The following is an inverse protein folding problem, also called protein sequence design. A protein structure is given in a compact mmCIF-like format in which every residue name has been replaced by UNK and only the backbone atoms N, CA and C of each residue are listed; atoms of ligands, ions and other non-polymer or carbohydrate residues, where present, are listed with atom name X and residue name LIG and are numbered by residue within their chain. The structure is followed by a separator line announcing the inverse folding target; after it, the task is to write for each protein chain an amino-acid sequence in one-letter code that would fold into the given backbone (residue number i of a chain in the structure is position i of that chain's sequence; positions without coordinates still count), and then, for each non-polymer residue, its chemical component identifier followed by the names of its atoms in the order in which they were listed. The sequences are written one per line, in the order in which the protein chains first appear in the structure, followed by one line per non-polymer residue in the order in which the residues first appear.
data_IF_873500105984
#
_entry.id   IF_873500105984
#
_cell.length_a   1.000
_cell.length_b   1.000
_cell.length_c   1.000
_cell.angle_alpha   90.00
_cell.angle_beta   90.00
_cell.angle_gamma   90.00
#
_symmetry.space_group_name_H-M   'P 1'
#
loop_
_entity.id
_entity.type
_entity.pdbx_description
1 polymer ?
#
# COMPACT_ATOMS: atom_id res chain seq x y z
N UNK A 1 11.25 -7.90 4.25
CA UNK A 1 10.91 -7.11 2.95
C UNK A 1 10.32 -7.87 2.30
N UNK A 2 9.19 -7.38 1.50
CA UNK A 2 8.33 -8.74 0.56
C UNK A 2 8.35 -7.35 -0.60
N UNK A 3 8.67 -8.36 -1.70
CA UNK A 3 8.98 -7.51 -3.24
C UNK A 3 7.73 -8.31 -3.99
N UNK A 4 6.79 -7.52 -4.78
CA UNK A 4 6.26 -8.11 -5.81
C UNK A 4 6.32 -7.76 -7.06
N UNK A 5 6.14 -9.08 -8.18
CA UNK A 5 6.39 -8.53 -9.14
C UNK A 5 5.26 -8.02 -9.94
N UNK A 6 5.42 -6.92 -10.76
CA UNK A 6 4.83 -5.99 -11.66
C UNK A 6 3.58 -7.16 -12.92
N UNK A 7 4.96 -8.14 -12.97
CA UNK A 7 3.52 -8.93 -14.29
C UNK A 7 3.90 -10.33 -13.80
N UNK A 8 3.59 -11.38 -14.46
CA UNK A 8 3.63 -12.59 -14.86
C UNK A 8 4.65 -13.43 -15.23
N UNK A 9 5.56 -14.06 -14.86
CA UNK A 9 6.69 -15.04 -15.60
C UNK A 9 6.63 -16.00 -16.43
N UNK A 10 7.64 -16.29 -17.06
CA UNK A 10 7.22 -17.49 -17.73
C UNK A 10 7.23 -18.48 -16.78
N UNK A 11 6.07 -19.88 -16.73
CA UNK A 11 6.03 -20.87 -16.07
C UNK A 11 4.54 -20.54 -15.19
N UNK A 12 3.87 -19.11 -14.95
CA UNK A 12 2.95 -18.95 -14.00
C UNK A 12 2.18 -19.21 -14.63
N UNK A 13 0.91 -19.03 -13.48
CA UNK A 13 -0.72 -19.05 -14.91
C UNK A 13 -0.87 -17.83 -15.44
N UNK A 14 -1.67 -17.72 -16.33
CA UNK A 14 -1.68 -15.76 -16.66
C UNK A 14 -2.17 -15.42 -15.30
N UNK A 15 -1.97 -13.37 -15.44
CA UNK A 15 -2.33 -13.09 -14.21
C UNK A 15 -2.23 -13.52 -12.56
N UNK A 16 -1.22 -14.42 -12.19
CA UNK A 16 -0.34 -14.73 -11.12
C UNK A 16 0.92 -13.83 -10.94
N UNK A 17 1.05 -13.54 -9.75
CA UNK A 17 2.48 -12.62 -9.68
C UNK A 17 2.89 -13.30 -8.79
N UNK A 18 3.93 -13.27 -8.15
CA UNK A 18 5.25 -13.39 -7.31
C UNK A 18 5.30 -12.43 -6.32
N UNK A 19 5.38 -12.90 -4.89
CA UNK A 19 5.60 -12.03 -3.96
C UNK A 19 7.05 -13.00 -3.41
N UNK A 20 7.87 -12.20 -2.93
CA UNK A 20 9.40 -12.64 -2.25
C UNK A 20 9.92 -12.40 -0.95
N UNK A 21 10.45 -12.73 -0.24
CA UNK A 21 11.01 -12.60 0.74
C UNK A 21 12.08 -12.23 0.77
N UNK A 22 12.57 -11.02 1.05
CA UNK A 22 13.99 -10.80 1.01
C UNK A 22 14.23 -10.39 2.10
N UNK A 23 15.57 -10.95 2.76
CA UNK A 23 15.97 -10.62 4.27
C UNK A 23 16.80 -9.19 3.85
N UNK A 24 16.82 -8.35 4.63
CA UNK A 24 18.31 -7.12 4.47
C UNK A 24 19.20 -7.56 5.41
N UNK A 25 19.80 -7.80 6.11
CA UNK A 25 21.01 -8.49 7.09
C UNK A 25 21.90 -9.07 6.40
N UNK A 26 21.31 -10.31 5.47
CA UNK A 26 22.05 -11.07 4.29
C UNK A 26 21.89 -10.44 3.27
N UNK A 27 21.35 -9.25 2.84
CA UNK A 27 21.00 -8.47 1.12
C UNK A 27 20.87 -9.67 0.68
N UNK A 28 19.92 -10.80 0.91
CA UNK A 28 19.32 -11.91 -0.48
C UNK A 28 17.94 -12.24 -0.03
N UNK A 29 17.95 -12.75 -1.40
CA UNK A 29 16.04 -13.45 -1.04
C UNK A 29 16.15 -14.40 -0.01
N UNK A 30 15.54 -14.78 0.58
CA UNK A 30 15.48 -15.95 1.72
C UNK A 30 15.08 -17.55 0.68
N UNK A 31 14.26 -17.15 0.06
CA UNK A 31 13.71 -19.01 -0.96
C UNK A 31 11.71 -18.78 -0.65
N UNK A 32 11.43 -17.76 0.11
CA UNK A 32 10.02 -17.98 0.40
C UNK A 32 9.07 -16.92 -0.56
N UNK A 33 8.64 -17.35 -0.85
CA UNK A 33 8.03 -17.19 -2.66
C UNK A 33 5.88 -17.21 -1.96
N UNK A 34 5.26 -16.52 -2.10
CA UNK A 34 3.63 -16.46 -2.83
C UNK A 34 3.57 -16.42 -3.61
N UNK A 35 1.95 -16.58 -4.03
CA UNK A 35 1.39 -16.12 -4.93
C UNK A 35 -0.05 -15.22 -5.26
N UNK A 36 -0.10 -13.93 -6.01
CA UNK A 36 -0.99 -13.46 -5.83
C UNK A 36 -1.64 -13.38 -7.42
N UNK A 37 -2.68 -13.65 -7.14
CA UNK A 37 -3.90 -13.66 -8.21
C UNK A 37 -4.98 -12.37 -8.00
N UNK A 38 -3.77 -11.97 -9.80
CA UNK A 38 -5.36 -10.18 -10.06
C UNK A 38 -6.72 -10.99 -10.12
N UNK A 39 -7.35 -9.96 -10.26
CA UNK A 39 -8.83 -9.82 -10.45
C UNK A 39 -9.11 -10.31 -12.10
N UNK A 40 -10.21 -10.68 -12.27
CA UNK A 40 -10.46 -10.73 -13.93
C UNK A 40 -10.40 -9.48 -14.75
N UNK A 41 -10.52 -8.48 -14.07
CA UNK A 41 -10.62 -7.21 -14.39
C UNK A 41 -9.10 -6.49 -13.91
N UNK A 42 -8.19 -6.87 -13.39
CA UNK A 42 -7.05 -6.43 -12.63
C UNK A 42 -5.87 -7.04 -14.25
N UNK A 43 -5.13 -5.90 -14.78
CA UNK A 43 -4.02 -6.49 -15.46
C UNK A 43 -2.61 -5.88 -14.38
N UNK A 44 -2.74 -4.94 -13.97
CA UNK A 44 -1.49 -4.44 -13.11
C UNK A 44 -1.74 -4.15 -11.74
N UNK A 45 -0.84 -4.09 -11.22
CA UNK A 45 -0.64 -3.64 -9.97
C UNK A 45 0.16 -2.06 -9.89
N UNK A 46 0.06 -1.51 -9.02
CA UNK A 46 0.49 -0.19 -8.63
C UNK A 46 1.53 0.22 -7.80
N UNK A 47 1.30 -0.63 -6.54
CA UNK A 47 2.22 -0.95 -5.18
C UNK A 47 2.21 -1.90 -4.65
N UNK A 48 2.50 -1.87 -3.58
CA UNK A 48 2.55 -2.65 -2.32
C UNK A 48 3.37 -2.57 -0.78
N UNK A 49 2.03 -2.47 0.15
CA UNK A 49 2.66 -1.64 1.34
C UNK A 49 2.56 -2.63 2.57
N UNK A 50 3.05 -2.45 3.47
CA UNK A 50 3.31 -3.59 4.52
C UNK A 50 1.81 -2.84 5.31
N UNK A 51 0.80 -3.24 6.20
CA UNK A 51 0.06 -2.64 7.39
C UNK A 51 0.79 -3.18 8.74
N UNK A 52 1.78 -4.58 8.38
CA UNK A 52 2.42 -4.94 9.87
C UNK A 52 3.07 -6.15 9.43
N UNK A 53 3.44 -6.69 10.24
CA UNK A 53 4.57 -8.12 9.44
C UNK A 53 4.29 -9.07 8.24
N UNK A 54 2.95 -9.10 8.10
CA UNK A 54 2.33 -10.51 7.29
C UNK A 54 1.01 -9.70 7.03
N UNK A 55 0.13 -8.77 6.90
CA UNK A 55 -0.40 -8.20 6.40
C UNK A 55 -0.15 -7.04 5.12
N UNK A 56 -0.44 -6.98 4.29
CA UNK A 56 -0.40 -5.75 3.04
C UNK A 56 -1.33 -5.75 2.31
N UNK A 57 -1.34 -4.29 1.48
CA UNK A 57 -1.98 -3.31 0.90
C UNK A 57 -1.27 -3.70 -0.46
N UNK A 58 -2.59 -3.54 -1.71
CA UNK A 58 -1.93 -3.86 -3.28
C UNK A 58 -2.48 -2.73 -3.88
N UNK A 59 -2.09 -2.28 -4.29
CA UNK A 59 -3.09 -1.49 -5.49
C UNK A 59 -2.84 -2.63 -6.74
N UNK A 60 -4.15 -2.80 -7.22
CA UNK A 60 -4.80 -3.41 -8.58
C UNK A 60 -5.34 -3.04 -9.92
N UNK A 61 -5.33 -2.52 -10.30
CA UNK A 61 -5.84 -1.63 -11.61
C UNK A 61 -5.60 -2.36 -13.20
N UNK A 62 -6.11 -1.82 -14.28
CA UNK A 62 -6.67 -1.84 -15.41
C UNK A 62 -5.84 -1.04 -15.91
N UNK A 63 -6.00 -0.78 -17.87
CA UNK A 63 -5.22 0.29 -18.04
C UNK A 63 -6.06 1.59 -18.63
N UNK A 64 -7.62 1.28 -18.33
CA UNK A 64 -8.77 1.54 -18.71
C UNK A 64 -8.89 3.06 -17.46
N UNK A 65 -9.38 4.19 -17.91
CA UNK A 65 -9.53 5.51 -17.65
C UNK A 65 -11.01 5.71 -17.88
N UNK A 66 -11.27 7.24 -17.53
CA UNK A 66 -12.97 7.92 -17.64
C UNK A 66 -13.19 8.34 -19.10
N UNK A 67 -11.38 8.81 -19.79
CA UNK A 67 -11.33 8.73 -21.33
C UNK A 67 -11.40 7.77 -22.47
N UNK A 68 -10.91 6.39 -21.96
CA UNK A 68 -10.86 5.01 -22.96
C UNK A 68 -10.12 4.50 -22.28
N UNK A 69 -10.23 3.03 -23.12
CA UNK A 69 -9.48 1.39 -22.79
C UNK A 69 -10.84 1.01 -22.06
N UNK A 70 -11.88 0.80 -21.70
CA UNK A 70 -13.34 0.37 -20.97
C UNK A 70 -13.72 0.79 -20.03
N UNK A 71 -14.07 0.01 -19.46
CA UNK A 71 -14.47 -0.20 -17.67
C UNK A 71 -13.22 -0.36 -16.84
N UNK A 72 -12.87 1.59 -16.25
CA UNK A 72 -11.56 1.25 -15.31
C UNK A 72 -11.87 0.20 -13.79
N UNK A 73 -10.79 -0.26 -13.58
CA UNK A 73 -10.79 -0.92 -12.60
C UNK A 73 -9.59 -0.54 -11.55
N UNK A 74 -9.72 -0.04 -10.80
CA UNK A 74 -8.73 0.58 -9.53
C UNK A 74 -9.25 0.62 -8.15
N UNK A 75 -8.59 -0.55 -7.75
CA UNK A 75 -8.65 -1.24 -6.19
C UNK A 75 -7.49 -1.18 -5.61
N UNK A 76 -8.08 -1.11 -4.05
CA UNK A 76 -6.71 -1.41 -3.23
C UNK A 76 -7.35 -2.99 -2.55
N UNK A 77 -6.51 -3.92 -2.60
CA UNK A 77 -7.33 -4.84 -1.96
C UNK A 77 -6.13 -5.11 -0.52
N UNK A 78 -6.37 -6.04 0.39
CA UNK A 78 -5.63 -6.57 1.85
C UNK A 78 -5.17 -7.82 1.13
N UNK A 79 -4.14 -7.86 1.26
CA UNK A 79 -3.40 -9.61 1.63
C UNK A 79 -3.12 -9.83 3.20
N UNK A 80 -3.14 -11.00 3.55
CA UNK A 80 -2.49 -11.42 4.22
C UNK A 80 -1.31 -12.82 3.47
N UNK A 81 -0.28 -12.97 4.22
CA UNK A 81 0.71 -13.71 3.99
C UNK A 81 0.60 -15.43 4.44
N UNK A 82 -0.46 -15.18 5.63
CA UNK A 82 -0.46 -16.08 6.33
C UNK A 82 -1.92 -16.83 6.05
N UNK A 83 -2.59 -16.18 5.19
CA UNK A 83 -3.73 -17.25 4.38
C UNK A 83 -3.75 -17.35 3.10
N UNK A 84 -4.27 -18.28 2.84
CA UNK A 84 -3.77 -18.75 1.44
C UNK A 84 -5.08 -19.36 0.57
N UNK A 85 -6.08 -18.80 -0.39
CA UNK A 85 -6.91 -19.33 -1.27
C UNK A 85 -6.70 -21.00 -1.28
N UNK A 86 -8.41 -21.90 -1.77
CA UNK A 86 -7.99 -23.24 -2.15
C UNK A 86 -6.79 -23.48 -3.18
N UNK A 87 -6.51 -22.94 -4.31
CA UNK A 87 -5.72 -22.73 -5.36
C UNK A 87 -4.29 -22.16 -4.73
N UNK A 88 -3.99 -22.12 -3.35
CA UNK A 88 -2.92 -21.94 -2.95
C UNK A 88 -2.22 -20.68 -3.37
N UNK A 89 -3.03 -19.28 -3.92
CA UNK A 89 -2.82 -18.07 -3.73
C UNK A 89 -3.18 -17.78 -2.53
N UNK A 90 -1.91 -16.21 -2.20
CA UNK A 90 -2.54 -15.33 -0.75
C UNK A 90 -4.28 -14.82 -1.23
N UNK A 91 -5.14 -14.94 0.01
CA UNK A 91 -6.39 -14.41 -0.02
C UNK A 91 -6.61 -13.05 -0.12
N UNK A 92 -6.91 -12.58 -1.14
CA UNK A 92 -7.13 -11.03 -0.73
C UNK A 92 -8.66 -10.54 -0.61
N UNK A 93 -9.17 -9.88 0.11
CA UNK A 93 -9.88 -8.81 0.58
C UNK A 93 -10.10 -7.26 -0.27
N UNK A 94 -11.27 -6.91 -0.54
CA UNK A 94 -11.52 -5.45 -0.85
C UNK A 94 -11.15 -4.63 -0.01
N UNK A 95 -10.16 -3.51 -0.20
CA UNK A 95 -10.35 -2.64 1.09
C UNK A 95 -11.10 -1.16 0.65
N UNK A 96 -10.68 -0.79 -0.99
CA UNK A 96 -11.12 0.37 -1.31
C UNK A 96 -11.45 0.16 -2.73
N UNK A 97 -12.73 0.82 -3.31
CA UNK A 97 -12.70 0.78 -4.76
C UNK A 97 -12.74 2.70 -4.97
N UNK A 98 -11.62 2.52 -5.81
CA UNK A 98 -10.89 4.38 -6.31
C UNK A 98 -11.90 4.81 -6.96
N UNK A 99 -12.64 3.56 -7.99
CA UNK A 99 -13.76 4.24 -8.64
C UNK A 99 -15.25 5.12 -8.15
N UNK A 100 -15.33 4.14 -7.09
CA UNK A 100 -16.41 4.58 -5.98
C UNK A 100 -16.34 5.26 -4.44
N UNK A 101 -15.35 6.47 -4.42
CA UNK A 101 -14.98 6.85 -3.19
C UNK A 101 -16.06 7.68 -2.57
N UNK A 102 -16.44 7.90 -1.73
CA UNK A 102 -17.76 8.80 -1.32
C UNK A 102 -16.80 9.99 -0.84
N UNK A 103 -17.85 11.05 -1.49
CA UNK A 103 -17.16 12.41 -0.98
C UNK A 103 -18.16 13.12 -0.87
N UNK A 104 -18.93 12.94 0.19
CA UNK A 104 -20.04 14.05 0.92
C UNK A 104 -19.75 15.78 0.88
N UNK A 105 -18.53 16.36 0.57
CA UNK A 105 -18.28 17.17 0.70
C UNK A 105 -17.72 18.16 -0.71
N UNK A 106 -18.11 17.19 -1.91
CA UNK A 106 -17.33 17.87 -2.97
C UNK A 106 -16.32 18.13 -3.13
N UNK A 107 -15.31 17.46 -2.82
CA UNK A 107 -14.26 18.25 -2.99
C UNK A 107 -13.52 18.73 -3.60
N UNK A 108 -13.72 18.08 -4.67
CA UNK A 108 -13.01 18.43 -6.19
C UNK A 108 -14.29 19.24 -7.10
N UNK A 109 -15.29 19.87 -6.26
CA UNK A 109 -16.06 20.71 -6.80
C UNK A 109 -16.73 20.40 -8.61
N UNK A 110 -17.04 19.17 -8.47
CA UNK A 110 -17.73 18.38 -9.45
C UNK A 110 -19.18 18.05 -9.69
N UNK A 111 -19.85 18.64 -8.35
CA UNK A 111 -21.34 18.34 -8.14
C UNK A 111 -21.81 16.91 -8.04
N UNK A 112 -20.73 16.09 -7.48
CA UNK A 112 -21.08 14.50 -7.48
C UNK A 112 -20.58 14.44 -5.75
N UNK A 113 -21.61 13.47 -5.18
CA UNK A 113 -20.87 13.18 -3.49
C UNK A 113 -20.06 11.92 -4.30
N UNK A 114 -19.27 11.84 -5.22
CA UNK A 114 -18.96 10.50 -5.73
C UNK A 114 -17.93 10.49 -6.35
N UNK A 115 -16.70 10.74 -6.19
CA UNK A 115 -15.45 10.60 -6.47
C UNK A 115 -14.88 9.50 -6.85
N UNK A 116 -14.05 9.32 -8.14
CA UNK A 116 -13.33 8.66 -8.93
C UNK A 116 -12.19 8.88 -9.39
N UNK A 117 -11.16 7.79 -9.23
CA UNK A 117 -9.42 8.25 -9.35
C UNK A 117 -9.17 7.57 -10.41
N UNK A 118 -9.85 7.35 -11.94
CA UNK A 118 -9.68 6.60 -13.00
C UNK A 118 -7.98 6.71 -13.76
N UNK A 119 -6.99 6.69 -13.11
CA UNK A 119 -5.66 7.13 -13.69
C UNK A 119 -5.13 5.86 -13.66
N UNK A 120 -3.99 5.29 -14.86
CA UNK A 120 -3.70 4.60 -15.41
C UNK A 120 -2.18 4.74 -14.57
N UNK A 121 -1.59 5.17 -13.49
CA UNK A 121 -0.30 5.31 -12.91
C UNK A 121 -0.60 6.08 -11.29
N UNK A 122 -1.59 4.93 -10.92
CA UNK A 122 -1.68 4.82 -9.51
C UNK A 122 -0.88 4.02 -9.15
N UNK A 123 0.35 4.73 -8.31
CA UNK A 123 1.83 4.48 -7.62
C UNK A 123 2.19 4.41 -6.43
N UNK A 124 1.40 4.91 -5.78
CA UNK A 124 1.72 4.84 -3.64
C UNK A 124 0.41 4.56 -3.58
N UNK A 125 0.42 3.80 -2.54
CA UNK A 125 -0.38 3.59 -1.02
C UNK A 125 0.45 3.36 0.46
N UNK A 126 0.53 4.60 1.10
CA UNK A 126 0.80 4.82 2.50
C UNK A 126 -0.53 4.71 3.77
N UNK A 127 0.16 3.60 4.58
CA UNK A 127 -0.82 3.45 5.69
C UNK A 127 -0.60 4.57 6.59
N UNK A 128 -1.68 5.94 6.65
CA UNK A 128 -1.15 6.65 7.50
C UNK A 128 -1.48 6.68 9.28
N UNK A 129 -2.45 6.05 9.54
CA UNK A 129 -2.77 5.36 10.42
C UNK A 129 -4.17 3.98 10.63
N UNK A 130 -4.64 3.37 11.66
CA UNK A 130 -5.46 2.61 11.36
C UNK A 130 -6.75 2.56 10.70
N UNK A 131 -6.95 3.90 10.07
CA UNK A 131 -8.65 4.25 9.39
C UNK A 131 -8.20 5.57 8.28
N UNK A 132 -6.91 5.29 7.87
CA UNK A 132 -6.49 6.53 6.79
C UNK A 132 -5.28 5.99 6.12
N UNK A 133 -5.95 5.93 4.91
CA UNK A 133 -4.78 5.57 3.37
C UNK A 133 -4.30 7.42 2.52
N UNK A 134 -3.16 7.20 2.46
CA UNK A 134 -2.79 8.54 1.48
C UNK A 134 -2.56 7.21 0.05
N UNK A 135 -2.97 7.86 -1.11
CA UNK A 135 -3.05 7.24 -1.92
C UNK A 135 -2.88 8.54 -3.06
N UNK A 136 -1.64 7.98 -4.15
CA UNK A 136 -1.26 8.56 -4.74
C UNK A 136 -1.37 8.35 -6.31
N UNK A 137 -1.28 9.27 -7.80
CA UNK A 137 -1.32 9.12 -9.15
C UNK A 137 0.18 9.72 -9.39
N UNK A 138 0.68 8.88 -9.98
CA UNK A 138 1.89 10.01 -10.67
C UNK A 138 1.29 10.47 -11.83
N UNK A 139 1.70 11.57 -12.18
CA UNK A 139 0.89 12.73 -13.58
C UNK A 139 1.35 11.46 -14.83
N UNK A 140 2.14 10.14 -15.26
CA UNK A 140 2.57 9.68 -16.40
C UNK A 140 2.80 9.92 -17.34
N UNK A 141 3.37 11.14 -17.20
CA UNK A 141 4.12 12.44 -18.71
C UNK A 141 5.45 11.47 -19.06
N UNK A 142 5.16 11.34 -20.72
CA UNK A 142 4.47 12.34 -20.84
C UNK A 142 2.70 11.41 -21.68
N UNK A 143 2.47 10.44 -21.08
CA UNK A 143 0.86 9.81 -20.73
C UNK A 143 0.21 10.76 -21.00
N UNK A 144 -1.16 9.82 -21.83
CA UNK A 144 -2.72 10.68 -21.28
C UNK A 144 -3.56 10.01 -20.62
N UNK A 145 -4.35 10.64 -20.66
CA UNK A 145 -5.58 9.43 -20.48
C UNK A 145 -5.97 9.49 -18.62
N UNK A 146 -7.10 10.12 -18.31
CA UNK A 146 -7.49 10.04 -17.12
C UNK A 146 -9.12 10.56 -16.38
N UNK A 147 -9.19 11.55 -15.97
CA UNK A 147 -10.17 12.76 -16.13
C UNK A 147 -10.42 12.84 -17.25
N UNK A 148 -9.51 13.14 -18.28
CA UNK A 148 -9.33 13.91 -19.48
C UNK A 148 -8.99 13.57 -20.87
N UNK A 149 -8.85 14.05 -21.39
CA UNK A 149 -7.70 13.90 -22.55
C UNK A 149 -6.07 14.28 -22.30
N UNK A 150 -6.29 14.98 -21.82
CA UNK A 150 -4.31 15.70 -21.39
C UNK A 150 -3.53 14.63 -20.47
N UNK A 151 -2.68 14.90 -20.23
CA UNK A 151 -1.54 14.35 -19.12
C UNK A 151 -2.82 14.84 -17.47
N UNK A 152 -2.02 13.65 -16.72
CA UNK A 152 -2.52 13.62 -15.79
C UNK A 152 -2.08 14.48 -14.44
N UNK A 153 -2.68 15.35 -13.43
CA UNK A 153 -1.88 15.89 -12.58
C UNK A 153 -1.27 14.56 -11.43
N UNK A 154 -0.25 14.76 -10.73
CA UNK A 154 0.54 14.11 -9.74
C UNK A 154 -1.28 14.64 -8.64
N UNK A 155 -1.78 13.71 -7.98
CA UNK A 155 -3.14 13.91 -7.23
C UNK A 155 -2.56 13.22 -6.09
N UNK A 156 -3.21 13.93 -4.55
CA UNK A 156 -2.88 12.76 -3.66
C UNK A 156 -4.15 12.32 -3.10
N UNK A 157 -4.64 11.70 -2.45
CA UNK A 157 -6.35 11.32 -1.78
C UNK A 157 -5.98 10.83 -0.33
N UNK A 158 -6.38 11.59 0.68
CA UNK A 158 -6.89 11.07 1.90
C UNK A 158 -8.00 10.22 2.07
N UNK A 159 -8.21 9.29 1.94
CA UNK A 159 -9.16 8.31 2.02
C UNK A 159 -9.38 7.71 3.66
N UNK A 160 -10.63 7.67 4.13
CA UNK A 160 -10.73 7.42 5.59
C UNK A 160 -11.16 5.45 5.09
N UNK A 161 -10.83 4.96 5.97
CA UNK A 161 -11.54 3.68 6.10
C UNK A 161 -12.95 3.44 7.58
N UNK A 162 -13.91 2.68 6.39
CA UNK A 162 -14.83 2.31 7.51
C UNK A 162 -14.25 1.29 8.92
N UNK A 163 -13.46 0.61 8.35
CA UNK A 163 -12.54 -0.67 8.71
C UNK A 163 -11.42 -0.37 9.24
N UNK A 164 -11.00 -0.57 10.81
CA UNK A 164 -9.75 -0.35 10.87
C UNK A 164 -8.81 -1.40 10.39
N UNK A 165 -7.64 -0.96 9.90
CA UNK A 165 -6.17 -1.76 9.48
C UNK A 165 -5.61 -2.09 11.09
N UNK A 166 -5.27 -3.21 11.21
CA UNK A 166 -4.23 -4.02 12.13
C UNK A 166 -3.01 -3.27 12.10
N UNK A 167 -2.50 -2.08 11.93
CA UNK A 167 -1.59 -1.47 11.71
C UNK A 167 -0.19 -1.82 13.34
N UNK A 168 1.14 -2.26 12.55
CA UNK A 168 1.92 -2.60 13.60
C UNK A 168 2.81 -1.14 13.72
N UNK A 169 2.96 -0.63 15.20
CA UNK A 169 3.56 0.31 15.14
C UNK A 169 5.41 0.75 14.33
N UNK A 170 5.75 1.34 13.80
CA UNK A 170 6.70 1.77 12.83
C UNK A 170 7.96 1.78 14.48
N UNK A 171 8.73 1.01 14.35
CA UNK A 171 9.77 1.17 15.51
C UNK A 171 10.71 2.21 15.16
N UNK A 172 9.87 3.74 15.46
CA UNK A 172 10.77 5.01 15.33
C UNK A 172 12.43 4.77 16.06
N UNK A 173 13.42 4.39 15.30
CA UNK A 173 14.44 4.23 15.76
C UNK A 173 15.16 5.37 16.99
N UNK A 174 14.76 6.93 16.40
CA UNK A 174 14.41 7.83 17.85
C UNK A 174 14.02 7.38 18.95
N UNK A 175 12.96 6.54 18.95
CA UNK A 175 11.86 6.63 20.13
C UNK A 175 12.69 5.49 21.13
N UNK A 176 13.18 4.60 20.70
CA UNK A 176 14.25 3.29 21.29
C UNK A 176 15.71 3.93 21.51
N UNK A 177 16.16 4.70 20.89
CA UNK A 177 17.24 5.87 21.63
C UNK A 177 17.00 6.85 22.53
N UNK A 178 16.13 7.59 22.66
CA UNK A 178 15.69 8.31 23.63
C UNK A 178 15.26 7.71 24.73
N UNK A 179 14.78 6.61 24.83
CA UNK A 179 14.49 5.66 26.55
C UNK A 179 15.82 4.75 26.51
N UNK A 180 16.70 3.91 25.99
CA UNK A 180 17.86 3.73 26.61
C UNK A 180 18.80 5.05 26.83
N UNK A 181 18.69 6.29 25.88
CA UNK A 181 19.58 7.39 26.41
C UNK A 181 18.96 8.12 27.79
N UNK A 182 17.21 8.12 27.90
CA UNK A 182 16.75 8.22 29.68
C UNK A 182 17.41 7.54 30.29
N UNK A 183 17.01 6.14 30.18
CA UNK A 183 17.44 5.14 31.20
C UNK A 183 18.72 5.53 31.94
N UNK A 184 19.81 5.41 30.80
CA UNK A 184 20.96 5.58 30.99
C UNK A 184 21.59 6.91 31.99
N UNK A 185 20.58 8.23 31.25
CA UNK A 185 21.22 9.47 32.09
C UNK A 185 20.12 9.89 33.74
N UNK A 186 19.33 8.69 33.85
CA UNK A 186 18.88 8.26 35.44
C UNK A 186 19.84 6.99 36.30
N UNK A 187 19.97 6.73 35.94
CA UNK A 187 21.16 5.34 36.27
C UNK A 187 22.39 6.08 36.94
N UNK A 188 22.63 7.36 36.04
CA UNK A 188 24.14 7.44 36.10
C UNK A 188 23.65 9.55 37.46
N UNK A 189 22.79 9.79 37.40
CA UNK A 189 22.87 10.60 38.60
C UNK A 189 22.18 9.90 39.84
N UNK A 190 21.71 8.72 40.12
CA UNK A 190 21.35 7.87 41.01
C UNK A 190 23.05 7.47 41.65
N UNK A 191 23.83 7.26 40.72
CA UNK A 191 25.10 6.92 41.10
C UNK A 191 26.15 7.58 42.05
N UNK A 192 25.48 8.79 41.26
CA UNK A 192 26.94 10.14 41.75
C UNK A 192 26.13 10.39 43.09
N UNK A 193 24.71 10.11 43.71
CA UNK A 193 23.82 10.91 44.70
C UNK A 193 24.80 9.68 46.12
N UNK A 194 25.02 8.59 45.29
CA UNK A 194 25.67 7.31 46.30
C UNK A 194 27.05 7.67 47.08
N UNK A 195 27.40 8.48 46.16
CA UNK A 195 29.34 8.49 46.53
C UNK A 195 29.56 10.12 46.50
N UNK A 196 28.83 10.88 47.09
CA UNK A 196 29.04 12.55 47.98
C UNK A 196 27.89 11.77 49.18
N UNK A 197 28.93 11.81 50.03
CA UNK A 197 28.80 11.79 51.80
C UNK A 197 30.18 11.60 52.26
#
# INVERSE_FOLDING_TARGET
LYTLLEGTVAGDAAGTLRINAFDINTEAYTGQQWRYKLDAAGTNIGDMTAINDHELLVIERNGATATGGGTPFKKIFKIDLNQLDGSGNVSKTEVVDLMNITDPHDLNGDGSNRFTFPFVTIESVLVLDAHTLLVANDNNYPGIGGRDLGSDNTEFLKIHLDQALNVSPVPEPASLALMVGGLGFMGLKLRRRKHGA
#
